data_IF_774596473461
#
_entry.id   IF_774596473461
#
_cell.length_a   1.000
_cell.length_b   1.000
_cell.length_c   1.000
_cell.angle_alpha   90.00
_cell.angle_beta   90.00
_cell.angle_gamma   90.00
#
_symmetry.space_group_name_H-M   'P 1'
#
loop_
_entity.id
_entity.type
_entity.pdbx_description
1 polymer ?
#
# COMPACT_ATOMS: atom_id res chain seq x y z
N UNK A 1 -12.15 0.44 41.72
CA UNK A 1 -12.26 -0.89 40.52
C UNK A 1 -12.10 -0.45 39.26
N UNK A 2 -11.32 0.71 38.53
CA UNK A 2 -11.56 1.40 37.05
C UNK A 2 -10.11 0.98 37.16
N UNK A 3 -9.05 0.58 38.49
CA UNK A 3 -7.56 0.46 37.85
C UNK A 3 -8.00 -1.20 37.52
N UNK A 4 -8.38 -1.80 38.03
CA UNK A 4 -8.57 -3.84 37.11
C UNK A 4 -8.95 -3.87 35.82
N UNK A 5 -10.29 -2.75 35.28
CA UNK A 5 -10.15 -3.16 33.96
C UNK A 5 -9.23 -2.17 32.99
N UNK A 6 -8.46 -1.21 33.36
CA UNK A 6 -7.46 -0.98 32.96
C UNK A 6 -6.34 -1.82 32.27
N UNK A 7 -5.95 -2.70 33.77
CA UNK A 7 -4.75 -3.61 33.36
C UNK A 7 -5.08 -4.44 32.68
N UNK A 8 -6.69 -5.05 32.45
CA UNK A 8 -7.34 -6.02 32.03
C UNK A 8 -7.31 -6.24 30.27
N UNK A 9 -7.57 -4.65 29.88
CA UNK A 9 -7.72 -4.21 28.72
C UNK A 9 -6.31 -4.15 27.79
N UNK A 10 -5.16 -3.90 28.76
CA UNK A 10 -3.94 -3.48 28.25
C UNK A 10 -3.36 -4.95 27.94
N UNK A 11 -3.62 -5.98 28.90
CA UNK A 11 -3.54 -7.68 28.64
C UNK A 11 -4.05 -7.80 27.23
N UNK A 12 -5.42 -7.86 26.71
CA UNK A 12 -5.67 -8.17 26.15
C UNK A 12 -5.56 -7.44 24.71
N UNK A 13 -5.55 -6.19 24.48
CA UNK A 13 -4.84 -5.57 23.28
C UNK A 13 -3.56 -6.11 22.95
N UNK A 14 -3.01 -6.52 24.05
CA UNK A 14 -1.63 -7.26 23.63
C UNK A 14 -1.14 -8.34 22.86
N UNK A 15 -2.49 -8.93 23.80
CA UNK A 15 -2.98 -10.42 22.48
C UNK A 15 -2.70 -10.16 21.39
N UNK A 16 -4.49 -9.53 21.10
CA UNK A 16 -4.83 -8.99 19.91
C UNK A 16 -3.64 -8.40 18.93
N UNK A 17 -3.16 -7.67 19.60
CA UNK A 17 -2.04 -7.10 18.90
C UNK A 17 -0.60 -7.97 18.57
N UNK A 18 -0.53 -9.20 18.97
CA UNK A 18 0.27 -10.34 18.99
C UNK A 18 -0.45 -11.38 17.59
N UNK A 19 -1.94 -11.55 17.78
CA UNK A 19 -2.42 -12.27 16.60
C UNK A 19 -2.33 -11.81 15.19
N UNK A 20 -2.26 -10.02 15.09
CA UNK A 20 -2.57 -9.78 13.87
C UNK A 20 -0.42 -9.46 13.41
N UNK A 21 0.47 -10.00 14.74
CA UNK A 21 2.22 -10.03 13.87
C UNK A 21 2.25 -8.51 13.96
N UNK A 22 1.58 -7.41 15.08
CA UNK A 22 2.32 -6.57 15.57
C UNK A 22 1.97 -5.60 14.77
N UNK A 23 2.77 -4.16 14.45
CA UNK A 23 3.36 -3.20 13.64
C UNK A 23 4.45 -3.97 12.58
N UNK A 24 4.06 -3.40 11.05
CA UNK A 24 4.78 -4.06 10.05
C UNK A 24 5.99 -2.92 10.03
N UNK A 25 7.36 -3.71 9.85
CA UNK A 25 8.75 -3.22 9.95
C UNK A 25 8.91 -2.43 8.24
N UNK A 26 7.63 -2.80 7.83
CA UNK A 26 7.77 -2.09 6.19
C UNK A 26 7.69 -0.80 6.39
N UNK A 27 6.69 -0.27 7.28
CA UNK A 27 6.30 1.05 7.92
C UNK A 27 7.67 2.48 8.57
N UNK A 28 9.23 1.44 9.38
CA UNK A 28 9.81 2.08 10.15
C UNK A 28 10.36 3.23 9.05
N UNK A 29 10.93 4.50 9.69
CA UNK A 29 10.39 4.63 11.27
C UNK A 29 8.90 5.01 11.04
N UNK A 30 8.15 5.66 10.89
CA UNK A 30 7.28 6.31 10.82
C UNK A 30 6.01 6.09 9.41
N UNK A 31 5.60 6.64 9.58
CA UNK A 31 3.66 6.98 8.72
C UNK A 31 3.28 5.57 8.17
N UNK A 32 1.99 5.39 8.12
CA UNK A 32 1.52 4.50 7.54
C UNK A 32 1.48 3.45 7.88
N UNK A 33 1.77 2.97 9.18
CA UNK A 33 1.83 2.26 10.25
C UNK A 33 0.76 1.84 10.90
N UNK A 34 -0.15 2.77 11.54
CA UNK A 34 -1.59 2.95 11.86
C UNK A 34 -2.58 2.26 10.99
N UNK A 35 -2.57 2.70 9.71
CA UNK A 35 -3.33 2.59 8.66
C UNK A 35 -3.21 0.65 8.06
N UNK A 36 -2.06 0.39 8.44
CA UNK A 36 -1.52 -0.85 8.08
C UNK A 36 -2.29 -1.51 9.17
N UNK A 37 -1.85 -1.41 10.17
CA UNK A 37 -2.75 -2.10 11.83
C UNK A 37 -4.23 -1.99 12.02
N UNK A 38 -4.69 -0.83 11.49
CA UNK A 38 -5.89 -0.87 11.39
C UNK A 38 -7.38 -2.06 10.50
N UNK A 39 -6.57 -2.04 9.05
CA UNK A 39 -6.63 -2.98 8.15
C UNK A 39 -6.54 -3.76 8.70
N UNK A 40 -5.11 -4.62 9.17
CA UNK A 40 -5.52 -5.96 9.38
C UNK A 40 -6.02 -6.31 10.79
N UNK A 41 -6.44 -5.48 11.50
CA UNK A 41 -7.26 -5.79 12.94
C UNK A 41 -8.72 -5.91 12.23
N UNK A 42 -8.93 -5.03 10.91
CA UNK A 42 -10.28 -5.22 10.32
C UNK A 42 -10.31 -6.36 9.55
N UNK A 43 -9.50 -6.76 8.69
CA UNK A 43 -9.41 -8.28 8.23
C UNK A 43 -9.40 -9.17 9.19
N UNK A 44 -9.11 -9.41 10.59
CA UNK A 44 -9.15 -10.58 11.61
C UNK A 44 -10.57 -10.00 12.23
N UNK A 45 -11.35 -9.22 11.89
CA UNK A 45 -13.07 -9.52 12.04
C UNK A 45 -13.18 -8.61 13.71
N UNK A 46 -11.89 -7.69 13.81
CA UNK A 46 -12.02 -6.96 14.80
C UNK A 46 -13.08 -5.46 14.78
N UNK A 47 -13.98 -5.34 15.59
CA UNK A 47 -14.90 -4.07 15.14
C UNK A 47 -14.55 -2.39 16.04
N UNK A 48 -14.51 -1.84 14.93
CA UNK A 48 -13.66 -0.16 15.25
C UNK A 48 -15.62 0.64 15.68
N UNK A 49 -15.19 0.90 16.52
CA UNK A 49 -16.22 2.14 17.21
C UNK A 49 -15.31 3.36 17.78
N UNK A 50 -15.97 4.17 17.14
CA UNK A 50 -15.19 5.95 17.86
C UNK A 50 -15.88 5.87 19.06
N UNK A 51 -15.43 6.40 19.76
CA UNK A 51 -15.09 7.07 21.49
C UNK A 51 -15.37 8.55 21.16
N UNK A 52 -16.66 9.03 21.91
CA UNK A 52 -16.84 10.68 21.09
C UNK A 52 -16.26 10.95 22.94
N UNK A 53 -16.23 9.97 24.10
CA UNK A 53 -16.09 10.72 25.27
C UNK A 53 -14.84 10.88 25.84
N UNK A 54 -13.85 10.04 24.52
CA UNK A 54 -12.48 9.67 24.71
C UNK A 54 -11.43 10.89 23.88
N UNK A 55 -10.69 11.58 24.25
CA UNK A 55 -9.75 12.61 23.58
C UNK A 55 -8.61 12.37 23.42
N UNK A 56 -7.79 12.62 23.05
CA UNK A 56 -5.90 12.59 23.49
C UNK A 56 -5.43 13.73 22.64
N UNK A 57 -4.90 14.75 23.49
CA UNK A 57 -3.90 15.61 22.38
C UNK A 57 -2.97 15.32 22.02
N UNK A 58 -2.97 15.65 20.88
CA UNK A 58 -1.98 14.94 19.64
C UNK A 58 -0.52 15.92 19.73
N UNK A 59 0.66 16.11 20.25
CA UNK A 59 1.54 17.19 20.09
C UNK A 59 2.37 17.21 18.91
N UNK A 60 1.75 17.26 17.73
CA UNK A 60 2.43 17.21 16.51
C UNK A 60 3.78 18.00 16.37
N UNK A 61 3.26 19.15 16.83
CA UNK A 61 4.70 19.89 16.71
C UNK A 61 6.14 19.88 17.75
N UNK A 62 6.33 18.72 18.21
CA UNK A 62 7.43 17.77 18.82
C UNK A 62 7.54 16.30 18.10
N UNK A 63 7.32 16.18 16.69
CA UNK A 63 7.45 15.04 16.45
C UNK A 63 8.66 15.38 15.48
N UNK A 64 9.21 14.48 14.64
CA UNK A 64 9.95 14.71 13.51
C UNK A 64 9.71 15.40 12.15
N UNK A 65 8.14 15.36 12.47
CA UNK A 65 7.75 16.35 10.87
C UNK A 65 8.23 17.59 11.25
N UNK A 66 8.34 18.28 12.05
CA UNK A 66 8.05 19.66 12.69
C UNK A 66 9.58 20.06 13.11
N UNK A 67 10.75 19.11 13.02
CA UNK A 67 11.99 19.09 13.43
C UNK A 67 12.57 20.73 12.84
N UNK A 68 12.28 20.72 11.45
CA UNK A 68 13.14 21.84 11.06
C UNK A 68 11.85 23.07 11.38
N UNK A 69 10.79 23.47 12.22
CA UNK A 69 9.77 24.61 12.54
C UNK A 69 8.74 24.39 12.30
N UNK A 70 8.29 24.73 13.28
CA UNK A 70 6.44 24.54 13.36
C UNK A 70 5.80 25.05 11.99
N UNK A 71 5.15 23.77 11.43
CA UNK A 71 4.27 23.82 10.30
C UNK A 71 5.11 23.73 9.00
N UNK A 72 6.56 23.83 9.24
CA UNK A 72 7.26 23.21 8.07
C UNK A 72 7.41 21.57 8.43
N UNK A 73 7.26 20.65 7.20
CA UNK A 73 7.12 19.50 7.22
C UNK A 73 9.31 19.69 6.87
N UNK A 74 9.89 18.60 7.60
CA UNK A 74 11.14 18.23 7.38
C UNK A 74 11.27 17.64 6.09
N UNK A 75 12.75 17.37 5.60
CA UNK A 75 12.63 17.13 4.25
C UNK A 75 12.62 15.37 4.47
N UNK A 76 13.64 14.96 5.82
CA UNK A 76 13.28 13.70 6.37
C UNK A 76 11.69 13.16 6.16
N UNK A 77 11.38 13.80 7.25
CA UNK A 77 10.03 13.21 6.87
C UNK A 77 9.02 13.10 5.91
N UNK A 78 9.32 13.93 4.67
CA UNK A 78 8.90 13.75 3.67
C UNK A 78 9.55 12.75 2.93
N UNK A 79 10.39 12.48 2.97
CA UNK A 79 11.18 11.00 2.30
C UNK A 79 10.72 9.91 2.91
N UNK A 80 10.59 9.95 3.82
CA UNK A 80 9.89 8.61 4.62
C UNK A 80 8.42 8.38 4.39
N UNK A 81 7.66 9.64 4.54
CA UNK A 81 6.46 9.81 4.33
C UNK A 81 5.81 9.21 2.82
N UNK A 82 6.35 9.81 1.96
CA UNK A 82 6.34 9.16 0.30
C UNK A 82 6.98 7.97 0.36
N UNK A 83 8.09 7.43 0.60
CA UNK A 83 8.57 6.03 0.79
C UNK A 83 7.64 4.92 1.45
N UNK A 84 6.95 5.20 2.50
CA UNK A 84 6.00 4.04 3.14
C UNK A 84 4.75 4.61 2.68
N UNK A 85 4.38 5.22 2.19
CA UNK A 85 3.10 5.50 1.05
C UNK A 85 2.89 4.37 -0.25
N UNK A 86 4.37 4.83 -0.75
CA UNK A 86 4.78 3.89 -1.74
C UNK A 86 4.72 1.86 -1.19
N UNK A 87 5.14 1.93 -0.14
CA UNK A 87 4.80 0.54 0.52
C UNK A 87 3.84 0.58 1.03
N UNK A 88 2.55 1.01 1.32
CA UNK A 88 1.36 0.96 1.76
C UNK A 88 0.47 0.30 0.79
N UNK A 89 0.56 1.35 -1.05
CA UNK A 89 0.00 1.06 -1.61
C UNK A 89 0.64 -0.62 -2.44
N UNK A 90 1.95 -0.89 -2.34
CA UNK A 90 2.19 -2.07 -2.97
C UNK A 90 1.75 -3.34 -1.93
N UNK A 91 1.70 -3.08 -0.57
CA UNK A 91 0.99 -4.06 0.21
C UNK A 91 -0.54 -4.37 -0.07
N UNK A 92 -1.31 -3.14 0.33
CA UNK A 92 -2.45 -3.04 -0.25
C UNK A 92 -3.31 -2.58 -1.50
N UNK A 93 -2.39 -2.50 -2.22
CA UNK A 93 -3.21 -1.94 -3.40
C UNK A 93 -3.80 -0.89 -4.06
N UNK A 94 -4.13 0.29 -2.62
CA UNK A 94 -4.73 1.36 -2.52
C UNK A 94 -3.74 1.87 -1.69
N UNK A 95 -4.00 3.59 -1.87
CA UNK A 95 -3.93 4.29 -0.47
C UNK A 95 -4.58 3.87 0.41
N UNK A 96 -4.08 4.33 1.80
CA UNK A 96 -5.20 4.31 3.07
C UNK A 96 -6.52 5.11 3.18
N UNK A 97 -7.39 3.92 3.37
CA UNK A 97 -9.01 4.33 2.91
C UNK A 97 -9.62 4.44 4.88
N UNK A 98 -10.62 5.11 4.78
CA UNK A 98 -11.42 4.71 5.95
C UNK A 98 -12.88 5.75 5.48
N UNK A 99 -14.08 5.51 6.59
CA UNK A 99 -15.71 5.83 6.58
C UNK A 99 -15.46 7.31 7.18
N UNK A 100 -16.45 8.10 7.82
CA UNK A 100 -16.93 9.04 8.28
C UNK A 100 -16.71 8.98 9.81
N UNK A 101 -16.70 7.71 9.98
CA UNK A 101 -16.58 6.89 11.51
C UNK A 101 -14.78 6.29 11.74
N UNK A 102 -14.12 6.78 10.71
CA UNK A 102 -12.65 6.27 10.60
C UNK A 102 -12.25 4.72 10.79
N UNK A 103 -13.26 3.74 10.45
CA UNK A 103 -13.42 2.63 10.30
C UNK A 103 -12.80 2.22 8.48
N UNK A 104 -11.21 1.83 8.82
CA UNK A 104 -11.18 1.28 7.55
C UNK A 104 -11.57 0.49 6.74
N UNK A 105 -11.37 0.98 5.17
CA UNK A 105 -12.44 0.44 3.77
C UNK A 105 -10.87 0.30 3.64
N UNK A 106 -11.08 -1.68 3.11
CA UNK A 106 -10.30 -2.12 2.70
C UNK A 106 -10.75 -3.22 1.51
N UNK A 107 -9.99 -2.68 0.05
CA UNK A 107 -10.28 -3.22 -0.69
C UNK A 107 -9.55 -4.27 -1.33
N UNK A 108 -10.19 -5.52 -1.91
CA UNK A 108 -9.56 -6.22 -2.96
C UNK A 108 -8.05 -5.98 -2.93
N UNK A 109 -7.23 -6.83 -2.71
CA UNK A 109 -6.04 -6.45 -3.95
C UNK A 109 -5.97 -7.77 -5.07
N UNK A 110 -5.58 -7.19 -6.28
CA UNK A 110 -5.66 -7.66 -7.51
C UNK A 110 -4.73 -8.22 -8.38
N UNK A 111 -4.31 -9.00 -8.77
CA UNK A 111 -2.81 -9.14 -9.24
C UNK A 111 -3.00 -8.32 -10.81
N UNK A 112 -2.38 -6.88 -11.17
CA UNK A 112 -3.06 -6.02 -12.02
C UNK A 112 -1.21 -6.03 -12.56
N UNK A 113 -1.04 -6.64 -14.09
CA UNK A 113 0.29 -6.52 -14.71
C UNK A 113 -0.53 -4.91 -15.81
N UNK A 114 0.75 -3.91 -15.54
CA UNK A 114 0.74 -2.76 -16.48
C UNK A 114 1.52 -3.00 -17.55
N UNK A 115 1.37 -3.30 -18.65
CA UNK A 115 2.18 -3.16 -19.47
C UNK A 115 2.33 -1.57 -20.41
N UNK A 116 3.21 -0.78 -20.15
CA UNK A 116 3.16 0.89 -20.75
C UNK A 116 4.57 1.15 -21.98
N UNK A 117 3.94 1.30 -23.13
CA UNK A 117 4.70 1.26 -24.38
C UNK A 117 4.72 2.88 -24.13
N UNK A 118 6.38 3.53 -24.96
CA UNK A 118 6.81 4.84 -24.73
C UNK A 118 6.91 5.25 -23.34
N UNK A 119 7.45 4.54 -22.68
CA UNK A 119 7.12 4.60 -20.95
C UNK A 119 8.94 5.41 -20.57
N UNK A 120 8.87 6.00 -19.56
CA UNK A 120 9.61 6.85 -18.81
C UNK A 120 9.98 6.47 -18.03
N UNK A 121 11.18 6.51 -16.59
CA UNK A 121 11.45 6.67 -15.59
C UNK A 121 10.52 6.93 -14.15
N UNK A 122 10.10 8.49 -14.78
CA UNK A 122 9.25 9.05 -13.67
C UNK A 122 7.77 8.29 -13.71
N UNK A 123 6.93 7.84 -14.61
CA UNK A 123 5.94 7.27 -14.90
C UNK A 123 6.04 5.58 -14.30
N UNK A 124 7.23 4.87 -14.47
CA UNK A 124 7.26 3.77 -13.35
C UNK A 124 7.51 3.92 -12.60
N UNK A 125 8.27 5.51 -11.97
CA UNK A 125 8.03 5.32 -10.13
C UNK A 125 6.63 5.68 -9.75
N UNK A 126 6.02 6.75 -10.50
CA UNK A 126 4.46 6.60 -10.62
C UNK A 126 3.47 5.37 -10.01
N UNK A 127 3.49 4.24 -11.43
CA UNK A 127 2.89 3.53 -11.82
C UNK A 127 3.18 2.36 -10.70
N UNK A 128 4.41 1.69 -10.63
CA UNK A 128 5.44 0.88 -9.77
C UNK A 128 4.46 0.27 -8.83
N UNK A 129 3.73 1.00 -7.64
CA UNK A 129 3.20 0.66 -6.29
C UNK A 129 2.04 -0.10 -6.50
N UNK A 130 1.62 0.75 -7.32
CA UNK A 130 -0.20 0.52 -7.80
C UNK A 130 -0.43 -0.87 -8.54
N UNK A 131 0.54 -1.85 -8.85
CA UNK A 131 0.27 -3.19 -9.66
C UNK A 131 1.28 -4.06 -9.08
N UNK A 132 0.94 -5.33 -9.52
CA UNK A 132 2.13 -6.52 -9.15
C UNK A 132 3.13 -6.50 -10.01
N UNK A 133 3.17 -6.10 -11.07
CA UNK A 133 4.27 -6.48 -12.20
C UNK A 133 3.80 -4.96 -13.34
N UNK A 134 5.12 -4.24 -13.72
CA UNK A 134 5.25 -3.36 -14.85
C UNK A 134 5.59 -3.64 -15.70
N UNK A 135 5.52 -3.46 -16.93
CA UNK A 135 6.23 -4.02 -18.56
C UNK A 135 6.30 -2.74 -19.14
N UNK A 136 7.73 -2.66 -19.05
CA UNK A 136 8.22 -1.02 -19.88
C UNK A 136 8.90 -1.58 -20.71
N UNK A 137 9.46 -0.85 -22.29
CA UNK A 137 10.00 -0.48 -23.16
C UNK A 137 11.28 0.62 -23.19
N UNK A 138 11.53 0.95 -21.67
CA UNK A 138 12.91 1.99 -21.39
C UNK A 138 13.70 0.81 -21.25
N UNK A 139 15.05 1.51 -21.81
CA UNK A 139 16.02 0.91 -21.20
C UNK A 139 16.79 0.57 -20.07
N UNK A 140 16.95 -0.75 -19.36
CA UNK A 140 17.43 -1.08 -18.11
C UNK A 140 18.52 0.03 -17.49
N UNK A 141 19.23 0.15 -17.97
CA UNK A 141 20.15 0.61 -17.37
C UNK A 141 19.66 2.75 -16.72
N UNK A 142 18.51 2.73 -17.19
CA UNK A 142 17.41 3.84 -16.79
C UNK A 142 17.29 3.22 -15.50
N UNK A 143 16.53 1.82 -15.55
CA UNK A 143 15.94 1.51 -14.41
C UNK A 143 16.79 1.17 -12.90
N UNK A 144 17.57 0.66 -12.98
CA UNK A 144 18.93 0.68 -12.41
C UNK A 144 18.88 1.01 -11.52
N UNK A 145 18.94 2.87 -11.58
CA UNK A 145 19.25 3.67 -10.63
C UNK A 145 18.30 3.49 -9.75
N UNK A 146 17.20 3.29 -10.26
CA UNK A 146 15.36 3.33 -9.58
C UNK A 146 15.76 1.99 -8.49
N UNK A 147 16.05 1.25 -9.06
CA UNK A 147 16.14 -0.10 -8.31
C UNK A 147 17.20 -0.27 -7.33
N UNK A 148 18.13 0.31 -7.66
CA UNK A 148 19.55 0.60 -6.46
C UNK A 148 19.09 1.57 -5.56
N UNK A 149 18.20 2.71 -5.33
CA UNK A 149 17.72 3.20 -4.78
C UNK A 149 16.43 2.66 -3.83
N UNK A 150 15.80 2.27 -4.27
CA UNK A 150 14.40 1.89 -4.14
C UNK A 150 14.69 0.32 -3.43
N UNK A 151 15.01 -0.52 -3.97
CA UNK A 151 14.67 -1.66 -3.26
C UNK A 151 15.54 -2.07 -1.84
N UNK A 152 16.31 -1.16 -1.21
CA UNK A 152 16.82 -1.35 0.14
C UNK A 152 15.42 -1.06 1.19
N UNK A 153 14.41 -0.22 0.78
CA UNK A 153 13.45 0.32 1.17
C UNK A 153 12.04 -0.26 1.20
N UNK A 154 12.24 -1.42 0.73
CA UNK A 154 10.84 -2.41 0.48
C UNK A 154 11.32 -3.77 0.34
N UNK A 155 10.25 -4.71 1.19
CA UNK A 155 10.68 -6.10 1.00
C UNK A 155 10.15 -7.04 -0.34
N UNK A 156 9.62 -5.93 -1.39
CA UNK A 156 8.48 -6.72 -2.56
C UNK A 156 10.25 -6.55 -3.85
N UNK A 157 10.03 -7.69 -3.93
CA UNK A 157 11.37 -7.83 -5.15
C UNK A 157 11.08 -7.18 -6.43
N UNK A 158 11.47 -5.51 -6.94
CA UNK A 158 11.68 -4.60 -7.33
C UNK A 158 12.09 -5.38 -8.64
N UNK A 159 13.08 -6.04 -8.90
CA UNK A 159 13.58 -6.94 -10.14
C UNK A 159 12.73 -7.75 -10.71
N UNK A 160 12.32 -8.38 -9.90
CA UNK A 160 11.44 -9.39 -10.65
C UNK A 160 9.65 -8.42 -10.70
N UNK A 161 9.64 -7.15 -10.24
CA UNK A 161 7.96 -6.24 -10.50
C UNK A 161 8.29 -5.36 -11.60
N UNK A 162 9.74 -5.10 -12.34
CA UNK A 162 9.62 -4.17 -13.02
C UNK A 162 10.22 -5.30 -14.73
N UNK A 163 9.32 -5.49 -15.21
CA UNK A 163 9.83 -6.02 -16.32
C UNK A 163 9.92 -5.43 -17.42
N UNK A 164 10.53 -5.74 -18.44
CA UNK A 164 10.95 -5.59 -20.08
C UNK A 164 9.36 -6.20 -20.53
N UNK A 165 8.61 -4.83 -21.72
CA UNK A 165 7.29 -5.23 -22.64
C UNK A 165 7.43 -6.21 -22.94
N UNK A 166 8.82 -6.89 -23.48
CA UNK A 166 8.83 -8.50 -24.33
C UNK A 166 8.39 -9.05 -23.49
N UNK A 167 8.46 -9.15 -22.23
CA UNK A 167 7.63 -10.74 -21.20
C UNK A 167 6.66 -10.41 -21.54
N UNK A 168 6.18 -11.77 -21.57
CA UNK A 168 5.03 -12.26 -21.38
C UNK A 168 4.02 -11.78 -20.34
N UNK A 169 2.81 -11.18 -20.32
CA UNK A 169 2.34 -10.72 -19.16
C UNK A 169 1.02 -12.13 -18.67
N UNK A 170 1.48 -11.90 -17.81
CA UNK A 170 0.87 -13.32 -16.80
C UNK A 170 -0.46 -12.84 -15.79
N UNK A 171 -0.64 -12.12 -15.47
CA UNK A 171 -1.19 -11.34 -14.24
C UNK A 171 -2.58 -11.72 -14.19
N UNK A 172 -3.20 -11.94 -13.54
CA UNK A 172 -4.55 -11.73 -13.39
C UNK A 172 -5.62 -10.74 -14.49
N UNK A 173 -5.07 -9.59 -14.54
CA UNK A 173 -5.04 -8.55 -14.97
C UNK A 173 -4.51 -7.76 -15.86
N UNK A 174 -4.37 -7.77 -16.95
CA UNK A 174 -3.22 -6.81 -17.42
C UNK A 174 -4.38 -5.78 -17.85
N UNK A 175 -3.41 -4.67 -18.22
CA UNK A 175 -3.51 -3.49 -18.36
C UNK A 175 -2.82 -2.96 -19.36
N UNK A 176 -3.15 -2.60 -20.78
CA UNK A 176 -2.29 -1.90 -21.41
C UNK A 176 -2.27 -0.43 -22.17
N UNK A 177 -1.36 -0.25 -22.55
CA UNK A 177 -1.67 1.70 -23.23
C UNK A 177 -0.10 2.30 -23.36
N UNK A 178 -0.60 3.61 -24.32
CA UNK A 178 0.73 4.15 -24.44
C UNK A 178 0.90 5.20 -23.46
N UNK A 179 2.01 5.91 -23.26
CA UNK A 179 2.40 6.41 -22.51
C UNK A 179 2.18 8.15 -22.72
N UNK A 180 2.08 8.00 -24.14
CA UNK A 180 1.80 9.40 -24.73
C UNK A 180 0.84 9.86 -24.52
N UNK A 181 -0.57 9.19 -24.16
CA UNK A 181 -1.90 9.49 -24.21
C UNK A 181 -2.33 9.68 -22.88
N UNK A 182 -1.11 9.35 -22.06
CA UNK A 182 -1.42 9.48 -20.36
C UNK A 182 -1.67 11.51 -20.34
N UNK A 183 -2.52 11.48 -18.91
CA UNK A 183 -2.76 12.84 -18.73
C UNK A 183 -3.01 12.44 -17.12
N UNK A 184 -3.11 14.00 -17.06
CA UNK A 184 -3.65 13.88 -15.31
C UNK A 184 -4.75 13.45 -14.93
N UNK A 185 -5.83 13.48 -15.91
CA UNK A 185 -7.24 13.00 -15.24
C UNK A 185 -6.78 11.47 -15.27
N UNK A 186 -6.60 10.91 -17.10
CA UNK A 186 -6.96 9.37 -16.83
C UNK A 186 -6.12 8.88 -16.15
N UNK A 187 -4.82 9.11 -15.58
CA UNK A 187 -4.11 8.17 -15.07
C UNK A 187 -4.29 8.29 -13.83
N UNK A 188 -5.79 8.22 -13.04
CA UNK A 188 -6.20 8.40 -11.76
C UNK A 188 -7.15 7.22 -11.77
N UNK A 189 -7.73 6.23 -13.52
CA UNK A 189 -8.03 4.86 -13.90
C UNK A 189 -7.54 4.12 -13.05
N UNK A 190 -5.95 4.03 -12.95
CA UNK A 190 -5.19 2.62 -12.32
C UNK A 190 -5.26 2.53 -11.09
N UNK A 191 -5.43 4.19 -10.29
CA UNK A 191 -5.84 3.75 -9.20
C UNK A 191 -6.83 3.11 -8.45
N UNK A 192 -7.97 4.50 -9.48
CA UNK A 192 -9.41 3.16 -9.04
C UNK A 192 -9.52 1.94 -8.93
N UNK A 193 -8.75 1.25 -10.33
CA UNK A 193 -9.12 -0.35 -10.40
C UNK A 193 -9.24 -1.06 -9.57
N UNK A 194 -9.07 -1.22 -8.21
CA UNK A 194 -9.70 -1.96 -7.15
C UNK A 194 -11.03 -1.42 -6.66
N UNK A 195 -11.62 -0.52 -7.12
CA UNK A 195 -12.61 -0.42 -6.26
C UNK A 195 -13.69 -0.62 -7.79
N UNK A 196 -13.23 -0.22 -9.18
CA UNK A 196 -13.89 -0.72 -10.30
C UNK A 196 -14.43 -2.06 -10.44
N UNK A 197 -13.35 -2.98 -10.10
CA UNK A 197 -13.07 -3.92 -10.29
C UNK A 197 -13.77 -5.02 -9.05
N UNK A 198 -13.52 -4.58 -7.76
CA UNK A 198 -14.91 -4.84 -6.58
C UNK A 198 -16.11 -4.87 -7.20
N UNK A 199 -16.78 -4.64 -8.10
CA UNK A 199 -18.25 -4.33 -8.35
C UNK A 199 -17.86 -5.06 -9.51
N UNK A 200 -17.15 -5.41 -10.60
CA UNK A 200 -17.44 -6.18 -11.68
C UNK A 200 -17.17 -7.56 -11.80
N UNK A 201 -17.90 -8.58 -12.29
CA UNK A 201 -18.27 -9.80 -11.97
C UNK A 201 -17.95 -10.98 -13.57
N UNK A 202 -17.32 -10.06 -13.91
CA UNK A 202 -17.36 -10.40 -15.75
C UNK A 202 -15.97 -10.58 -15.86
N UNK A 203 -15.39 -11.56 -16.72
CA UNK A 203 -14.13 -11.73 -17.02
C UNK A 203 -14.21 -11.61 -18.45
N UNK A 204 -13.08 -11.22 -19.42
CA UNK A 204 -13.09 -10.63 -20.63
C UNK A 204 -12.40 -9.47 -20.82
N UNK A 205 -12.34 -8.52 -22.20
CA UNK A 205 -11.13 -7.58 -22.45
C UNK A 205 -12.76 -6.66 -22.90
N UNK A 206 -11.81 -5.15 -22.06
CA UNK A 206 -12.54 -3.98 -22.63
C UNK A 206 -11.82 -2.69 -22.51
N UNK A 207 -12.18 -1.83 -23.44
CA UNK A 207 -11.32 -0.61 -23.63
C UNK A 207 -12.24 0.82 -22.79
N UNK A 208 -11.29 1.16 -21.81
CA UNK A 208 -11.54 2.91 -20.94
C UNK A 208 -10.54 3.41 -21.38
N UNK A 209 -11.19 4.56 -22.24
CA UNK A 209 -10.32 6.01 -22.81
C UNK A 209 -9.05 5.04 -23.17
N UNK A 210 -7.98 5.23 -22.96
CA UNK A 210 -6.31 5.21 -23.49
C UNK A 210 -6.64 3.73 -23.10
N UNK A 211 -6.63 2.82 -21.74
CA UNK A 211 -6.68 1.46 -21.71
C UNK A 211 -7.48 0.19 -21.98
N UNK A 212 -6.69 -0.70 -22.88
CA UNK A 212 -7.18 -1.83 -22.81
C UNK A 212 -6.98 -2.90 -21.61
N UNK A 213 -8.09 -3.39 -21.03
CA UNK A 213 -8.16 -4.08 -19.95
C UNK A 213 -8.62 -5.50 -20.76
N UNK A 214 -7.97 -6.05 -19.88
CA UNK A 214 -8.12 -7.87 -20.00
C UNK A 214 -8.30 -8.50 -18.78
N UNK A 215 -9.36 -9.16 -17.68
CA UNK A 215 -9.69 -9.39 -16.97
C UNK A 215 -9.37 -10.83 -17.15
N UNK A 216 -8.32 -11.88 -17.13
CA UNK A 216 -8.85 -13.22 -17.07
C UNK A 216 -9.46 -13.87 -15.61
N UNK A 217 -9.11 -13.49 -14.11
CA UNK A 217 -9.86 -13.95 -13.51
C UNK A 217 -9.84 -12.90 -12.18
N UNK A 218 -10.56 -13.11 -11.40
CA UNK A 218 -11.07 -11.95 -10.35
C UNK A 218 -10.70 -12.36 -9.04
N UNK A 219 -10.16 -13.91 -8.76
CA UNK A 219 -9.01 -13.71 -7.92
C UNK A 219 -8.38 -12.77 -7.02
N UNK A 220 -8.20 -12.86 -6.05
CA UNK A 220 -7.53 -11.51 -4.96
C UNK A 220 -6.67 -12.00 -3.82
N UNK A 221 -5.55 -11.41 -2.98
CA UNK A 221 -4.82 -11.58 -2.51
C UNK A 221 -5.30 -11.18 -0.93
N UNK A 222 -6.21 -10.36 -0.59
CA UNK A 222 -6.29 -9.44 0.62
C UNK A 222 -6.36 -10.58 1.56
N UNK A 223 -7.08 -11.97 1.91
CA UNK A 223 -7.20 -12.21 2.58
C UNK A 223 -5.48 -13.06 3.04
N UNK A 224 -4.64 -13.13 1.93
CA UNK A 224 -3.29 -13.53 2.77
C UNK A 224 -2.54 -12.32 3.21
N UNK A 225 -2.72 -11.23 3.30
CA UNK A 225 -2.04 -10.16 3.93
C UNK A 225 -1.58 -10.38 5.56
N UNK A 226 -2.86 -10.83 5.83
CA UNK A 226 -2.75 -11.22 7.33
C UNK A 226 -1.43 -11.89 7.76
N UNK A 227 -1.67 -12.85 6.98
CA UNK A 227 -0.80 -14.40 7.01
C UNK A 227 0.57 -13.99 7.17
N UNK A 228 1.18 -12.98 6.39
CA UNK A 228 2.24 -13.08 5.93
C UNK A 228 3.45 -12.69 7.15
N UNK A 229 3.63 -12.85 8.12
CA UNK A 229 5.43 -12.74 8.70
C UNK A 229 5.26 -13.78 9.90
N UNK A 230 5.81 -15.15 10.53
CA UNK A 230 5.99 -14.85 11.89
C UNK A 230 6.53 -13.85 12.66
N UNK A 231 6.21 -13.56 13.74
CA UNK A 231 6.91 -12.28 15.16
C UNK A 231 8.39 -13.25 14.62
N UNK A 232 9.22 -12.42 13.99
CA UNK A 232 10.47 -12.05 14.68
C UNK A 232 10.58 -12.42 16.05
N UNK A 233 11.05 -13.11 17.03
CA UNK A 233 10.79 -13.39 18.12
C UNK A 233 11.98 -11.87 18.81
N UNK A 234 11.19 -11.05 19.16
CA UNK A 234 11.70 -10.08 19.91
C UNK A 234 12.24 -10.61 21.21
N UNK A 235 13.43 -11.01 21.80
CA UNK A 235 13.58 -11.32 22.93
C UNK A 235 13.85 -10.14 23.72
N UNK A 236 12.67 -9.62 24.63
CA UNK A 236 12.17 -8.56 25.32
C UNK A 236 13.02 -9.23 26.65
N UNK A 237 14.37 -9.02 26.70
CA UNK A 237 14.82 -9.18 28.26
C UNK A 237 14.27 -8.11 29.13
N UNK A 238 13.79 -8.63 29.87
CA UNK A 238 12.62 -7.89 31.32
C UNK A 238 13.85 -7.58 32.18
#
# INVERSE_FOLDING_TARGET
NTRSRGLGDVYKRQEDYLDINGHDQLFIPQSREDSDIFNRFYLNGYQFRQIWDGFVYHLTSRGSRFRDGVGKDSTEWQYSNNRNMRNFIRKWGTTPMHDSMMKPIVLPKYDIGLAVKNCNLELVRALEPWCSTIYHDIRFAEVRNYLEQEQPHTEYNLNNKILSINTVVSNAIAIRFDAKDITNDNINFISQMPMILQDHNEVGSFVYDIFEVTIHTLEHETNELIKSKPLKSYDFKL
#
